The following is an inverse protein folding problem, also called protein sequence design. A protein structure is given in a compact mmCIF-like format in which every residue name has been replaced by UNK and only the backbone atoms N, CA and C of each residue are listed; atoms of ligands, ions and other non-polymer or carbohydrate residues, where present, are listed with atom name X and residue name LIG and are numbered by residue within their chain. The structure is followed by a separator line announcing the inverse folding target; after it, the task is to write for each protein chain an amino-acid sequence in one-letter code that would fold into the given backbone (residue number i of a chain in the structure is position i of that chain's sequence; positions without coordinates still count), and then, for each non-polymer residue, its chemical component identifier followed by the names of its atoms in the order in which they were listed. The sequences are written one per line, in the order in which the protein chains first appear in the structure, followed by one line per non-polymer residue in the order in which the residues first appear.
data_IF_079593003349
#
_entry.id   IF_079593003349
#
_cell.length_a   1.000
_cell.length_b   1.000
_cell.length_c   1.000
_cell.angle_alpha   90.00
_cell.angle_beta   90.00
_cell.angle_gamma   90.00
#
_symmetry.space_group_name_H-M   'P 1'
#
loop_
_entity.id
_entity.type
_entity.pdbx_description
1 polymer ?
#
# COMPACT_ATOMS: atom_id res chain seq x y z
N UNK A 1 64.03 -10.60 6.65
CA UNK A 1 63.11 -10.24 5.26
C UNK A 1 61.73 -11.04 5.83
N UNK A 2 61.16 -10.64 5.84
CA UNK A 2 59.05 -10.79 6.31
C UNK A 2 58.76 -10.87 5.50
N UNK A 3 58.07 -11.63 4.64
CA UNK A 3 56.54 -11.68 3.43
C UNK A 3 55.25 -11.48 3.87
N UNK A 4 54.97 -10.59 3.77
CA UNK A 4 53.54 -10.00 4.21
C UNK A 4 52.38 -10.88 3.25
N UNK A 5 51.60 -11.82 3.78
CA UNK A 5 50.66 -12.18 3.05
C UNK A 5 49.66 -11.18 3.18
N UNK A 6 49.37 -10.85 1.87
CA UNK A 6 48.32 -10.25 1.14
C UNK A 6 46.54 -10.94 1.40
N UNK A 7 45.62 -10.78 2.52
CA UNK A 7 44.67 -11.50 2.76
C UNK A 7 43.44 -10.91 1.36
N UNK A 8 43.65 -11.59 0.25
CA UNK A 8 42.46 -10.96 -0.96
C UNK A 8 41.45 -11.13 -0.22
N UNK A 9 40.44 -10.19 0.23
CA UNK A 9 38.99 -10.35 -0.18
C UNK A 9 38.59 -10.53 -1.03
N UNK A 10 38.07 -12.06 -1.17
CA UNK A 10 37.38 -12.59 -2.52
C UNK A 10 36.11 -11.36 -2.78
N UNK A 11 35.75 -11.30 -3.41
CA UNK A 11 35.19 -9.68 -4.22
C UNK A 11 34.03 -11.23 -5.00
N UNK A 12 33.04 -11.18 -3.97
CA UNK A 12 31.85 -12.41 -4.77
C UNK A 12 31.78 -11.61 -5.98
N UNK A 13 31.87 -12.27 -7.22
CA UNK A 13 31.15 -12.08 -8.07
C UNK A 13 30.42 -12.80 -8.21
N UNK A 14 29.12 -12.95 -8.21
CA UNK A 14 27.82 -13.20 -8.41
C UNK A 14 27.11 -13.29 -7.33
N UNK A 15 27.35 -12.22 -6.12
CA UNK A 15 26.80 -11.87 -4.94
C UNK A 15 25.34 -11.07 -5.36
N UNK A 16 25.82 -10.38 -6.89
CA UNK A 16 24.87 -9.08 -6.51
C UNK A 16 24.13 -9.37 -7.67
N UNK A 17 23.73 -10.40 -8.03
CA UNK A 17 22.66 -10.72 -8.96
C UNK A 17 21.78 -11.47 -8.62
N UNK A 18 21.99 -12.38 -7.75
CA UNK A 18 21.06 -13.17 -6.35
C UNK A 18 20.13 -12.11 -6.03
N UNK A 19 20.90 -11.04 -5.13
CA UNK A 19 20.52 -10.29 -4.10
C UNK A 19 19.54 -9.26 -4.65
N UNK A 20 19.55 -8.52 -6.48
CA UNK A 20 19.67 -7.74 -7.09
C UNK A 20 17.91 -7.91 -7.37
N UNK A 21 17.74 -9.32 -7.63
CA UNK A 21 16.83 -9.93 -8.55
C UNK A 21 15.52 -10.00 -7.06
N UNK A 22 15.68 -9.83 -5.94
CA UNK A 22 14.89 -10.03 -4.56
C UNK A 22 14.64 -9.21 -4.84
N UNK A 23 15.24 -7.64 -4.49
CA UNK A 23 14.78 -6.75 -3.86
C UNK A 23 14.20 -5.98 -4.94
N UNK A 24 14.46 -5.98 -6.30
CA UNK A 24 13.17 -5.73 -7.93
C UNK A 24 12.34 -6.34 -8.00
N UNK A 25 11.68 -8.06 -6.79
CA UNK A 25 10.69 -8.58 -6.92
C UNK A 25 10.24 -7.83 -5.63
N UNK A 26 10.57 -7.36 -4.75
CA UNK A 26 9.94 -6.67 -3.61
C UNK A 26 9.36 -5.00 -4.02
N UNK A 27 9.77 -4.54 -4.65
CA UNK A 27 9.46 -3.16 -5.27
C UNK A 27 8.64 -3.54 -6.34
N UNK A 28 8.59 -4.70 -7.40
CA UNK A 28 7.65 -4.60 -7.81
C UNK A 28 6.23 -5.18 -7.42
N UNK A 29 6.28 -6.31 -6.45
CA UNK A 29 5.10 -6.62 -5.83
C UNK A 29 4.84 -5.14 -4.42
N UNK A 30 5.61 -4.42 -3.95
CA UNK A 30 4.80 -3.35 -3.62
C UNK A 30 4.07 -2.33 -4.55
N UNK A 31 4.80 -1.89 -5.78
CA UNK A 31 4.52 -0.87 -6.88
C UNK A 31 2.79 -1.31 -6.86
N UNK A 32 2.67 -2.93 -7.52
CA UNK A 32 1.38 -2.98 -8.18
C UNK A 32 0.13 -2.81 -6.60
N UNK A 33 0.57 -2.99 -5.21
CA UNK A 33 -0.16 -2.72 -4.15
C UNK A 33 -0.43 -1.36 -4.33
N UNK A 34 0.83 -0.37 -4.07
CA UNK A 34 0.33 1.40 -3.79
C UNK A 34 -0.33 1.56 -5.39
N UNK A 35 -0.22 0.96 -6.53
CA UNK A 35 -0.38 1.42 -7.39
C UNK A 35 -2.05 1.55 -7.64
N UNK A 36 -2.52 0.36 -7.16
CA UNK A 36 -3.73 -0.12 -7.07
C UNK A 36 -4.81 0.51 -6.04
N UNK A 37 -3.78 1.27 -4.75
CA UNK A 37 -4.55 1.86 -3.76
C UNK A 37 -4.64 3.16 -4.30
N UNK A 38 -3.77 3.71 -4.67
CA UNK A 38 -3.30 5.14 -4.81
C UNK A 38 -4.12 5.65 -5.98
N UNK A 39 -4.19 4.35 -6.85
CA UNK A 39 -5.04 4.90 -8.25
C UNK A 39 -6.67 4.66 -7.96
N UNK A 40 -7.06 3.89 -7.01
CA UNK A 40 -8.49 4.04 -6.43
C UNK A 40 -8.90 5.84 -6.16
N UNK A 41 -7.88 5.69 -4.94
CA UNK A 41 -7.96 7.12 -4.38
C UNK A 41 -7.58 8.28 -5.41
N UNK A 42 -6.61 8.51 -6.35
CA UNK A 42 -6.30 9.67 -6.97
C UNK A 42 -7.80 9.69 -8.40
N UNK A 43 -8.01 8.60 -8.67
CA UNK A 43 -9.10 8.45 -9.33
C UNK A 43 -10.40 9.25 -8.78
N UNK A 44 -10.87 8.80 -7.14
CA UNK A 44 -11.54 9.37 -6.91
C UNK A 44 -11.87 10.68 -7.09
N UNK A 45 -10.80 11.57 -6.30
CA UNK A 45 -10.51 12.73 -5.81
C UNK A 45 -10.61 13.30 -7.04
N UNK A 46 -9.75 13.01 -8.69
CA UNK A 46 -9.74 13.61 -10.21
C UNK A 46 -11.16 13.62 -9.95
N UNK A 47 -12.69 12.08 -9.52
CA UNK A 47 -14.18 12.11 -10.38
C UNK A 47 -14.77 13.60 -9.11
N UNK A 48 -14.24 13.58 -8.54
CA UNK A 48 -14.97 14.47 -7.75
C UNK A 48 -14.83 15.94 -8.13
N UNK A 49 -13.30 16.10 -8.21
CA UNK A 49 -13.13 17.88 -9.19
C UNK A 49 -13.07 17.62 -10.40
N UNK A 50 -13.69 16.75 -11.35
CA UNK A 50 -14.16 17.10 -12.55
C UNK A 50 -15.80 16.56 -12.23
N UNK A 51 -16.29 16.36 -11.57
CA UNK A 51 -17.80 16.34 -11.19
C UNK A 51 -18.17 17.86 -10.44
N UNK A 52 -17.25 18.87 -10.01
CA UNK A 52 -17.17 20.27 -9.34
C UNK A 52 -16.67 20.97 -10.44
N UNK A 53 -15.44 20.63 -11.08
CA UNK A 53 -15.45 21.09 -12.61
C UNK A 53 -16.55 21.04 -13.89
N UNK A 54 -17.48 20.35 -13.56
CA UNK A 54 -18.59 19.97 -14.67
C UNK A 54 -19.41 20.81 -14.26
N UNK A 55 -19.33 21.26 -12.93
CA UNK A 55 -21.00 22.40 -12.54
C UNK A 55 -22.07 21.29 -11.97
N UNK A 56 -21.97 20.03 -11.92
CA UNK A 56 -22.79 19.26 -10.81
C UNK A 56 -22.17 18.92 -9.65
N UNK A 57 -23.16 19.46 -9.05
CA UNK A 57 -23.18 19.42 -7.44
C UNK A 57 -22.31 17.91 -7.01
N UNK A 58 -21.30 18.34 -6.31
CA UNK A 58 -20.57 17.50 -5.60
C UNK A 58 -21.24 16.57 -4.36
N UNK A 59 -22.48 17.00 -4.00
CA UNK A 59 -23.26 16.19 -3.02
C UNK A 59 -23.28 15.16 -2.62
N UNK A 60 -23.26 14.27 -3.86
CA UNK A 60 -23.54 12.75 -4.05
C UNK A 60 -21.91 11.65 -3.71
N UNK A 61 -20.70 13.10 -3.95
CA UNK A 61 -19.31 12.57 -3.65
C UNK A 61 -19.30 13.44 -2.13
N UNK A 62 -19.82 13.99 -1.85
CA UNK A 62 -19.77 14.40 -0.02
C UNK A 62 -20.53 13.47 0.38
N UNK A 63 -21.52 13.21 -0.06
CA UNK A 63 -22.80 12.10 0.86
C UNK A 63 -21.98 10.75 1.01
N UNK A 64 -21.28 10.16 -0.07
CA UNK A 64 -20.50 8.99 -0.22
C UNK A 64 -19.24 8.90 0.63
N UNK A 65 -18.02 10.24 1.13
CA UNK A 65 -17.37 10.24 1.47
C UNK A 65 -17.79 10.52 2.97
N UNK A 66 -19.13 11.09 3.19
CA UNK A 66 -19.15 11.19 4.71
C UNK A 66 -20.07 9.71 5.06
N UNK A 67 -20.57 9.13 4.46
CA UNK A 67 -20.81 7.36 4.58
C UNK A 67 -19.50 6.69 4.71
N UNK A 68 -18.76 6.99 4.13
CA UNK A 68 -17.41 5.84 4.34
C UNK A 68 -16.60 6.19 5.27
N UNK A 69 -16.64 7.78 6.02
CA UNK A 69 -15.68 8.02 7.24
C UNK A 69 -16.43 7.60 8.33
N UNK A 70 -18.17 7.77 8.15
CA UNK A 70 -18.54 7.39 9.22
C UNK A 70 -18.32 5.76 9.45
N UNK A 71 -18.48 4.71 8.16
CA UNK A 71 -18.23 3.62 8.62
C UNK A 71 -16.60 3.21 9.27
N UNK A 72 -15.35 3.64 8.58
CA UNK A 72 -14.31 3.98 8.92
C UNK A 72 -14.24 4.16 10.45
N UNK A 73 -14.88 5.23 11.36
CA UNK A 73 -15.61 5.65 12.67
C UNK A 73 -15.77 4.44 13.10
N UNK A 74 -16.86 3.94 12.71
CA UNK A 74 -17.70 2.42 13.49
C UNK A 74 -16.41 1.52 13.74
N UNK A 75 -15.89 0.92 12.38
CA UNK A 75 -15.16 -0.13 12.14
C UNK A 75 -13.27 0.14 13.18
N UNK A 76 -13.37 1.30 13.59
CA UNK A 76 -12.54 1.70 14.17
C UNK A 76 -12.45 1.76 15.99
N UNK A 77 -14.19 1.54 15.90
CA UNK A 77 -14.49 1.56 17.70
C UNK A 77 -14.74 0.05 17.48
N UNK A 78 -14.47 -0.53 16.94
CA UNK A 78 -14.82 -2.05 17.03
C UNK A 78 -12.99 -2.73 17.58
N UNK A 79 -12.71 -2.99 19.09
CA UNK A 79 -11.11 -3.13 19.56
C UNK A 79 -11.22 -4.76 18.50
N UNK A 80 -10.19 -4.55 17.51
CA UNK A 80 -9.51 -5.96 17.22
C UNK A 80 -8.78 -6.41 17.94
N UNK A 81 -8.84 -7.51 18.63
CA UNK A 81 -7.68 -8.17 19.36
C UNK A 81 -7.83 -9.91 18.98
N UNK A 82 -6.96 -10.67 18.91
CA UNK A 82 -6.60 -11.54 18.48
C UNK A 82 -7.59 -12.90 18.78
N UNK A 83 -8.52 -12.23 19.97
CA UNK A 83 -9.79 -13.31 20.06
C UNK A 83 -11.23 -12.82 19.02
N UNK A 84 -11.09 -11.22 18.35
CA UNK A 84 -12.03 -10.32 17.76
C UNK A 84 -11.61 -10.61 16.14
N UNK A 85 -10.71 -11.44 15.55
CA UNK A 85 -10.11 -11.31 14.47
C UNK A 85 -11.06 -11.98 13.21
N UNK A 86 -12.21 -12.65 14.03
CA UNK A 86 -13.60 -13.07 12.71
C UNK A 86 -14.40 -12.52 13.26
N UNK A 87 -14.92 -11.80 14.28
CA UNK A 87 -16.53 -11.34 14.33
C UNK A 87 -16.32 -9.94 13.19
N UNK A 88 -15.51 -9.17 12.48
CA UNK A 88 -15.23 -8.06 11.35
C UNK A 88 -15.08 -8.83 10.21
N UNK A 89 -15.51 -9.88 10.17
CA UNK A 89 -15.05 -10.65 8.53
C UNK A 89 -16.50 -11.14 8.74
N UNK A 90 -17.63 -11.59 9.37
CA UNK A 90 -18.92 -11.97 9.59
C UNK A 90 -19.99 -11.20 9.54
N UNK A 91 -19.68 -10.05 9.20
CA UNK A 91 -21.07 -9.12 8.85
C UNK A 91 -21.35 -8.61 7.97
N UNK A 92 -20.76 -9.59 6.78
CA UNK A 92 -21.01 -9.35 5.04
C UNK A 92 -22.74 -10.20 4.52
N UNK A 93 -23.88 -9.44 4.83
CA UNK A 93 -25.35 -10.24 4.42
C UNK A 93 -25.06 -8.71 3.06
#
# INVERSE_FOLDING_TARGET
MKISQICRKNKQLGQGMTEYIIIVALIAVSAIGVYSLFGQTLRNQTSGLAIEMSGKDAKSNISTAQDNANMATSNANHTKNMGTYNDSNNTGN
#
